data_IF_250989656747
#
_entry.id   IF_250989656747
#
_cell.length_a   1.000
_cell.length_b   1.000
_cell.length_c   1.000
_cell.angle_alpha   90.00
_cell.angle_beta   90.00
_cell.angle_gamma   90.00
#
_symmetry.space_group_name_H-M   'P 1'
#
loop_
_entity.id
_entity.type
_entity.pdbx_description
1 polymer ?
#
# COMPACT_ATOMS: atom_id res chain seq x y z
N UNK A 1 -9.43 29.07 21.93
CA UNK A 1 -8.01 28.52 20.89
C UNK A 1 -7.00 28.67 20.80
N UNK A 2 -6.35 26.96 20.63
CA UNK A 2 -4.50 27.18 20.61
C UNK A 2 -4.45 27.55 19.24
N UNK A 3 -3.07 27.72 18.97
CA UNK A 3 -2.41 28.37 18.08
C UNK A 3 -2.44 26.87 17.26
N UNK A 4 -2.97 26.38 16.30
CA UNK A 4 -3.11 25.31 15.90
C UNK A 4 -2.89 25.48 14.41
N UNK A 5 -1.70 24.30 13.54
CA UNK A 5 -1.81 24.91 12.08
C UNK A 5 -1.27 23.89 11.34
N UNK A 6 -0.24 23.26 10.49
CA UNK A 6 0.01 22.38 9.77
C UNK A 6 0.07 21.38 9.79
N UNK A 7 -0.25 20.04 9.24
CA UNK A 7 -1.45 18.98 9.39
C UNK A 7 -0.61 18.04 8.39
N UNK A 8 -1.01 16.79 8.77
CA UNK A 8 -0.66 15.61 7.60
C UNK A 8 -2.07 14.63 8.31
N UNK A 9 -2.91 14.16 7.35
CA UNK A 9 -3.53 12.80 7.14
C UNK A 9 -2.74 11.31 6.71
N UNK A 10 -2.58 10.52 7.55
CA UNK A 10 -1.74 9.29 6.81
C UNK A 10 -2.52 8.78 5.31
N UNK A 11 -1.99 8.14 4.52
CA UNK A 11 -2.49 7.02 3.74
C UNK A 11 -3.89 6.41 3.57
N UNK A 12 -3.75 6.18 5.00
CA UNK A 12 -4.62 5.06 5.17
C UNK A 12 -6.26 5.73 5.85
N UNK A 13 -6.15 7.13 5.85
CA UNK A 13 -7.25 8.27 6.58
C UNK A 13 -7.17 8.02 7.90
N UNK A 14 -6.27 7.13 8.51
CA UNK A 14 -6.28 6.76 10.20
C UNK A 14 -5.84 7.49 10.72
N UNK A 15 -4.89 8.44 10.82
CA UNK A 15 -3.97 9.23 11.42
C UNK A 15 -4.25 10.77 10.92
N UNK A 16 -4.27 11.61 11.81
CA UNK A 16 -4.16 12.86 11.91
C UNK A 16 -2.84 13.63 13.18
N UNK A 17 -1.68 14.11 11.94
CA UNK A 17 -0.68 14.06 13.02
C UNK A 17 -0.65 15.83 12.44
N UNK A 18 -0.90 16.97 13.33
CA UNK A 18 -0.41 18.19 13.77
C UNK A 18 0.15 19.28 14.04
N UNK A 19 0.51 20.93 14.10
CA UNK A 19 1.11 21.26 14.89
C UNK A 19 0.24 21.78 15.81
N UNK A 20 0.91 21.90 17.16
CA UNK A 20 0.04 23.06 17.68
C UNK A 20 1.37 23.21 19.17
N UNK A 21 0.98 24.60 19.40
CA UNK A 21 1.68 25.76 19.47
C UNK A 21 1.30 26.03 21.26
N UNK A 22 2.57 26.44 22.66
CA UNK A 22 2.30 26.93 23.78
C UNK A 22 0.98 26.06 24.49
N UNK A 23 0.90 24.52 23.92
CA UNK A 23 0.00 23.83 24.71
C UNK A 23 0.72 23.61 26.20
N UNK A 24 -0.29 23.45 27.42
CA UNK A 24 0.29 23.23 28.62
C UNK A 24 0.88 21.75 28.82
N UNK A 25 0.81 20.75 27.91
CA UNK A 25 1.19 19.59 27.65
C UNK A 25 2.46 19.33 26.73
N UNK A 26 2.66 20.45 26.34
CA UNK A 26 3.87 20.08 25.19
C UNK A 26 5.51 20.32 26.24
N UNK A 27 6.54 20.01 24.97
CA UNK A 27 7.60 20.32 25.54
C UNK A 27 8.49 21.21 24.97
N UNK A 28 7.78 22.00 23.90
CA UNK A 28 8.38 23.16 23.16
C UNK A 28 7.35 24.18 22.77
N UNK A 29 8.39 25.20 22.31
CA UNK A 29 7.51 26.43 21.32
C UNK A 29 5.77 26.06 20.96
N UNK A 30 6.49 24.92 19.70
CA UNK A 30 5.20 23.93 18.80
C UNK A 30 5.74 23.02 18.65
N UNK A 31 4.50 21.56 18.71
CA UNK A 31 4.72 20.28 19.24
C UNK A 31 4.37 19.66 18.11
N UNK A 32 4.43 18.58 17.60
CA UNK A 32 3.47 17.90 17.14
C UNK A 32 2.50 16.62 17.96
N UNK A 33 1.05 16.83 17.85
CA UNK A 33 -0.06 15.87 18.44
C UNK A 33 -0.47 15.30 17.03
N UNK A 34 -0.48 13.84 18.03
CA UNK A 34 -1.19 12.90 17.12
C UNK A 34 -2.50 12.20 17.63
N UNK A 35 -3.98 12.42 16.58
CA UNK A 35 -4.90 11.84 16.92
C UNK A 35 -5.62 10.61 15.80
N UNK A 36 -5.92 9.65 15.99
CA UNK A 36 -6.73 8.28 15.52
C UNK A 36 -8.03 8.60 15.15
N UNK A 37 -8.69 8.12 14.19
CA UNK A 37 -10.02 8.14 13.50
C UNK A 37 -10.55 6.51 14.05
N UNK A 38 -11.74 7.43 14.97
CA UNK A 38 -12.45 6.12 15.14
C UNK A 38 -13.96 5.93 14.57
N UNK A 39 -14.68 5.22 14.79
CA UNK A 39 -16.08 5.14 13.97
C UNK A 39 -16.82 6.65 14.32
N UNK A 40 -16.79 7.41 15.32
CA UNK A 40 -17.41 8.45 16.07
C UNK A 40 -16.76 9.69 15.66
N UNK A 41 -15.43 9.93 14.93
CA UNK A 41 -14.64 10.71 14.50
C UNK A 41 -13.41 10.37 15.07
N UNK A 42 -12.68 11.57 15.56
CA UNK A 42 -10.81 11.93 16.17
C UNK A 42 -10.90 11.59 17.23
N UNK A 43 -9.93 10.96 17.61
CA UNK A 43 -9.60 10.71 19.30
C UNK A 43 -9.37 12.26 19.53
N UNK A 44 -9.35 12.42 21.27
CA UNK A 44 -8.55 13.92 21.81
C UNK A 44 -7.23 13.55 21.11
N UNK A 45 -6.59 14.88 20.71
CA UNK A 45 -4.88 14.99 20.23
C UNK A 45 -4.38 13.95 21.49
N UNK A 46 -3.20 13.70 21.42
CA UNK A 46 -2.46 13.34 22.05
C UNK A 46 -0.64 14.19 21.56
N UNK A 47 0.54 14.29 22.65
CA UNK A 47 1.19 15.08 22.44
C UNK A 47 2.13 14.02 22.16
N UNK A 48 3.14 13.84 21.02
CA UNK A 48 4.08 12.89 20.07
C UNK A 48 4.75 12.37 21.53
N UNK A 49 5.14 13.03 22.18
CA UNK A 49 6.45 12.78 23.42
C UNK A 49 7.84 13.50 22.60
N UNK A 50 8.64 12.91 23.60
CA UNK A 50 10.66 13.26 23.78
C UNK A 50 10.92 13.16 22.84
N UNK A 51 10.92 11.78 22.01
CA UNK A 51 11.63 11.30 20.89
C UNK A 51 11.28 12.50 19.63
N UNK A 52 10.24 12.80 19.31
CA UNK A 52 9.49 13.31 18.31
C UNK A 52 9.87 14.98 18.90
N UNK A 53 9.05 15.51 19.73
CA UNK A 53 9.06 16.91 20.55
C UNK A 53 10.25 17.22 21.30
N UNK A 54 10.86 18.40 21.16
CA UNK A 54 11.74 18.97 22.32
C UNK A 54 11.60 20.36 22.77
N UNK A 55 12.51 20.88 23.15
CA UNK A 55 11.93 23.18 23.78
C UNK A 55 12.08 23.06 22.39
N UNK A 56 12.64 22.82 21.51
CA UNK A 56 12.54 23.66 19.89
C UNK A 56 11.24 24.03 19.46
N UNK A 57 11.16 24.46 17.95
CA UNK A 57 10.18 24.30 17.06
C UNK A 57 10.25 23.06 16.62
N UNK A 58 8.93 22.54 16.87
CA UNK A 58 8.76 21.55 15.33
C UNK A 58 7.10 21.58 14.90
N UNK A 59 7.19 21.22 13.73
CA UNK A 59 5.77 21.53 12.63
C UNK A 59 6.27 20.69 11.54
N UNK A 60 4.83 21.05 11.03
CA UNK A 60 4.39 20.72 9.65
C UNK A 60 5.01 19.54 8.98
N UNK A 61 4.30 18.37 9.71
CA UNK A 61 4.58 17.11 9.46
C UNK A 61 3.96 16.52 8.49
N UNK A 62 4.68 15.60 8.07
CA UNK A 62 4.04 14.81 6.45
C UNK A 62 4.37 13.02 7.07
N UNK A 63 3.25 12.22 7.26
CA UNK A 63 3.60 11.19 7.33
C UNK A 63 3.61 10.30 6.35
N UNK A 64 4.70 8.69 6.09
CA UNK A 64 4.23 8.34 4.79
C UNK A 64 4.91 6.99 5.38
N UNK A 65 5.07 6.11 4.26
CA UNK A 65 5.73 4.59 4.57
C UNK A 65 4.88 3.74 5.43
N UNK A 66 3.41 3.90 5.31
CA UNK A 66 2.52 3.05 5.61
C UNK A 66 2.44 3.44 7.60
N UNK A 67 2.48 4.73 7.50
CA UNK A 67 2.62 5.14 8.86
C UNK A 67 3.71 5.04 9.94
N UNK A 68 4.86 4.26 9.10
CA UNK A 68 5.97 4.43 9.76
C UNK A 68 7.10 5.46 10.14
N UNK A 69 7.29 6.26 8.64
CA UNK A 69 7.91 7.09 8.99
C UNK A 69 7.36 8.86 8.86
N UNK A 70 7.37 9.60 9.99
CA UNK A 70 7.45 11.10 9.62
C UNK A 70 8.52 11.78 9.12
N UNK A 71 7.85 13.15 8.47
CA UNK A 71 8.85 14.11 8.13
C UNK A 71 8.41 15.28 8.57
N UNK A 72 9.27 16.27 9.30
CA UNK A 72 8.75 17.25 10.09
C UNK A 72 9.79 18.40 9.99
N UNK A 73 9.41 19.81 10.12
CA UNK A 73 10.18 20.40 10.14
C UNK A 73 10.76 21.06 11.69
N UNK A 74 12.15 20.94 11.86
CA UNK A 74 12.74 21.88 13.60
C UNK A 74 13.47 22.86 13.40
N UNK A 75 13.71 23.28 14.58
CA UNK A 75 14.92 23.93 14.98
C UNK A 75 16.10 23.72 16.01
N UNK A 76 15.58 22.08 16.03
CA UNK A 76 16.40 21.20 16.97
C UNK A 76 17.98 21.25 17.24
N UNK A 77 18.69 21.69 17.95
CA UNK A 77 19.90 21.10 17.70
C UNK A 77 20.51 20.06 16.99
N UNK A 78 21.25 19.98 16.18
CA UNK A 78 22.10 19.20 15.22
C UNK A 78 21.97 19.12 13.76
N UNK A 79 21.14 20.34 13.55
CA UNK A 79 21.11 20.75 12.42
C UNK A 79 21.99 21.65 11.34
N UNK A 80 21.89 21.95 9.94
CA UNK A 80 23.05 22.55 9.76
C UNK A 80 22.19 24.45 9.51
N UNK A 81 21.39 24.84 9.41
CA UNK A 81 20.58 26.44 9.64
C UNK A 81 19.29 26.34 10.19
N UNK A 82 18.36 27.33 10.25
CA UNK A 82 17.77 27.88 10.73
C UNK A 82 16.80 26.47 11.37
N UNK A 83 15.74 26.25 10.37
CA UNK A 83 14.84 25.49 10.56
C UNK A 83 15.15 24.34 9.44
N UNK A 84 15.23 23.22 9.99
CA UNK A 84 15.76 21.55 9.17
C UNK A 84 14.98 20.87 8.74
N UNK A 85 14.91 20.06 7.60
CA UNK A 85 13.83 18.65 7.57
C UNK A 85 14.36 17.89 8.46
N UNK A 86 13.61 17.08 9.67
CA UNK A 86 14.01 15.96 10.22
C UNK A 86 13.28 14.59 9.76
N UNK A 87 13.74 13.26 10.20
CA UNK A 87 12.98 12.30 9.59
C UNK A 87 12.75 10.81 10.83
N UNK A 88 12.25 10.69 11.12
CA UNK A 88 11.96 9.61 12.91
C UNK A 88 10.98 8.95 12.39
N UNK A 89 11.35 7.25 12.33
CA UNK A 89 11.03 6.15 12.05
C UNK A 89 10.44 5.72 13.29
N UNK A 90 9.45 4.47 13.21
CA UNK A 90 8.51 3.53 13.89
C UNK A 90 9.54 2.58 13.44
N UNK A 91 10.02 1.73 15.08
CA UNK A 91 10.51 0.43 14.92
C UNK A 91 9.48 -0.79 15.18
N UNK A 92 10.07 -1.70 15.06
CA UNK A 92 9.57 -2.90 15.12
C UNK A 92 8.96 -3.10 16.76
N UNK A 93 9.50 -2.94 17.36
CA UNK A 93 8.72 -2.35 18.98
C UNK A 93 7.77 -1.46 18.97
N UNK A 94 6.81 -1.20 17.74
CA UNK A 94 6.15 0.14 17.46
C UNK A 94 6.73 1.69 18.31
N UNK A 95 7.70 1.48 18.57
CA UNK A 95 8.34 2.87 19.40
C UNK A 95 8.95 3.97 18.13
N UNK A 96 9.03 4.76 18.61
CA UNK A 96 9.49 5.87 17.71
C UNK A 96 11.23 6.25 18.18
N UNK A 97 11.85 5.82 16.68
CA UNK A 97 13.21 5.80 17.13
C UNK A 97 13.96 7.06 17.57
N UNK A 98 14.73 7.98 17.47
CA UNK A 98 15.75 9.26 17.36
C UNK A 98 15.56 9.82 15.79
N UNK A 99 14.97 11.09 15.83
CA UNK A 99 15.02 11.57 14.38
C UNK A 99 16.05 12.04 14.64
N UNK A 100 16.38 11.92 13.00
CA UNK A 100 17.51 12.55 12.06
C UNK A 100 17.49 13.27 10.90
N UNK A 101 18.88 14.05 11.12
CA UNK A 101 18.32 15.12 10.18
C UNK A 101 18.56 14.73 8.54
N UNK A 102 17.56 15.44 7.78
CA UNK A 102 17.78 14.75 6.27
C UNK A 102 19.53 14.77 5.64
N UNK A 103 20.51 15.71 6.26
CA UNK A 103 21.80 16.06 5.53
C UNK A 103 21.42 17.07 4.19
N UNK A 104 22.85 17.33 4.22
CA UNK A 104 23.56 18.76 3.62
C UNK A 104 22.54 19.14 1.96
N UNK A 105 22.85 17.87 1.57
CA UNK A 105 21.29 17.70 0.56
C UNK A 105 20.31 18.55 0.44
N UNK A 106 19.39 18.37 1.23
CA UNK A 106 18.31 19.07 1.65
C UNK A 106 18.68 19.90 2.70
N UNK A 107 19.30 20.56 3.60
CA UNK A 107 19.10 21.65 4.70
C UNK A 107 20.26 21.89 4.18
N UNK A 108 20.32 23.51 4.38
CA UNK A 108 21.32 24.19 4.11
C UNK A 108 21.28 25.42 5.36
N UNK A 109 22.06 26.42 5.23
CA UNK A 109 22.33 27.14 6.86
C UNK A 109 21.29 28.43 6.79
N UNK A 110 20.26 28.12 5.92
CA UNK A 110 19.01 28.64 6.35
C UNK A 110 17.48 27.80 6.63
N UNK A 111 16.63 28.31 6.02
CA UNK A 111 15.10 27.80 6.03
C UNK A 111 14.80 26.58 5.48
N UNK A 112 14.97 25.27 5.43
CA UNK A 112 13.96 24.38 4.95
C UNK A 112 12.90 23.82 5.35
N UNK A 113 11.60 24.14 4.74
CA UNK A 113 10.16 23.99 5.89
C UNK A 113 9.11 22.84 5.15
N UNK A 114 7.93 22.58 5.53
CA UNK A 114 7.09 21.93 4.85
C UNK A 114 7.43 20.98 4.26
N UNK A 115 7.95 19.60 4.52
CA UNK A 115 7.97 18.24 3.58
C UNK A 115 7.04 18.45 3.47
N UNK A 116 6.60 17.52 1.99
CA UNK A 116 5.15 17.10 1.81
C UNK A 116 6.53 15.60 0.67
N UNK A 117 6.13 14.94 1.74
CA UNK A 117 6.22 13.17 1.10
C UNK A 117 5.48 12.40 0.42
N UNK A 118 5.53 12.62 -1.19
CA UNK A 118 4.46 11.88 -2.15
C UNK A 118 4.16 10.38 -1.24
N UNK A 119 3.26 9.71 -1.68
CA UNK A 119 2.68 8.49 -1.29
C UNK A 119 3.69 7.32 -2.19
N UNK A 120 4.27 7.77 -3.13
CA UNK A 120 5.43 7.10 -4.06
C UNK A 120 6.58 6.68 -3.26
N UNK A 121 6.37 7.42 -2.22
CA UNK A 121 7.59 7.03 -1.00
C UNK A 121 9.03 7.46 -1.70
N UNK A 122 9.12 8.17 -2.13
CA UNK A 122 10.49 8.16 -2.88
C UNK A 122 10.52 10.10 -3.48
N UNK A 123 9.28 10.48 -3.44
CA UNK A 123 9.80 11.97 -4.17
C UNK A 123 9.58 12.90 -2.76
N UNK A 124 10.10 13.58 -2.34
CA UNK A 124 9.93 14.89 -0.99
C UNK A 124 10.06 16.12 -1.93
N UNK A 125 9.30 16.83 -1.90
CA UNK A 125 8.84 18.63 -2.55
C UNK A 125 8.78 18.96 -0.86
N UNK A 126 9.74 19.96 -0.88
CA UNK A 126 9.70 20.83 0.31
C UNK A 126 9.67 22.83 0.11
N UNK A 127 9.83 23.19 1.40
CA UNK A 127 10.12 25.08 0.66
C UNK A 127 11.68 25.06 1.18
N UNK A 128 12.18 25.88 0.35
CA UNK A 128 14.08 26.60 1.27
C UNK A 128 13.99 27.89 0.71
N UNK A 129 14.49 29.00 1.82
CA UNK A 129 14.88 30.20 1.23
C UNK A 129 16.80 29.70 1.53
N UNK A 130 17.29 28.95 1.71
CA UNK A 130 18.83 28.25 1.09
C UNK A 130 19.16 28.16 -0.03
N UNK A 131 18.40 27.29 -0.59
CA UNK A 131 18.76 27.19 -1.87
C UNK A 131 18.77 27.98 -2.96
N UNK A 132 19.60 27.96 -4.19
CA UNK A 132 19.58 28.75 -5.04
C UNK A 132 18.25 28.90 -5.64
N UNK A 133 17.44 29.67 -5.74
CA UNK A 133 16.04 29.93 -6.24
C UNK A 133 15.89 31.49 -6.76
N UNK A 134 14.28 32.01 -6.70
CA UNK A 134 14.08 32.96 -7.06
C UNK A 134 13.36 34.02 -6.25
N UNK A 135 13.38 33.81 -5.41
CA UNK A 135 13.01 34.49 -4.12
C UNK A 135 12.53 34.32 -2.39
N UNK A 136 12.03 34.71 -1.72
CA UNK A 136 12.12 34.68 -0.30
C UNK A 136 12.13 33.05 -0.05
N UNK A 137 11.24 32.12 -0.42
CA UNK A 137 10.97 30.99 -0.24
C UNK A 137 10.04 30.22 -1.54
N UNK A 138 10.83 29.77 -2.07
CA UNK A 138 10.75 28.17 -3.07
C UNK A 138 10.32 27.18 -2.87
N UNK A 139 9.97 26.70 -3.89
CA UNK A 139 9.39 24.89 -3.69
C UNK A 139 10.57 23.94 -4.54
N UNK A 140 11.22 23.06 -3.94
CA UNK A 140 11.93 22.26 -4.21
C UNK A 140 11.32 20.92 -4.63
N UNK A 141 12.05 19.74 -5.14
CA UNK A 141 11.89 18.57 -4.90
C UNK A 141 13.16 18.12 -5.20
N UNK A 142 13.14 16.56 -4.54
CA UNK A 142 14.04 15.50 -4.52
C UNK A 142 13.76 14.36 -4.36
N UNK A 143 14.76 13.23 -5.17
CA UNK A 143 14.29 11.98 -5.18
C UNK A 143 15.16 10.99 -4.12
N UNK A 144 14.53 9.95 -3.71
CA UNK A 144 15.21 9.27 -2.72
C UNK A 144 16.31 7.83 -3.86
N UNK A 145 17.08 7.71 -3.67
CA UNK A 145 17.89 6.63 -4.39
C UNK A 145 18.19 5.53 -3.76
N UNK A 146 17.33 5.28 -2.71
CA UNK A 146 17.55 4.29 -1.51
C UNK A 146 18.43 4.65 -0.33
N UNK A 147 18.39 3.49 0.67
CA UNK A 147 18.95 3.77 2.31
C UNK A 147 18.92 5.45 2.23
N UNK A 148 18.21 6.08 2.36
CA UNK A 148 17.43 7.38 2.67
C UNK A 148 18.86 8.35 2.22
N UNK A 149 19.28 8.00 0.63
CA UNK A 149 20.40 8.87 0.52
C UNK A 149 19.35 9.64 -0.59
N UNK A 150 19.44 11.02 -0.48
CA UNK A 150 18.50 11.76 -2.05
C UNK A 150 19.74 12.12 -3.20
N UNK A 151 18.64 12.43 -4.38
CA UNK A 151 19.18 12.96 -5.31
C UNK A 151 19.52 14.59 -4.97
N UNK A 152 20.49 15.46 -6.04
CA UNK A 152 20.34 16.63 -6.14
C UNK A 152 18.75 17.59 -6.15
N UNK A 153 19.26 18.57 -5.16
CA UNK A 153 17.61 18.95 -5.12
C UNK A 153 17.53 20.34 -6.23
N UNK A 154 16.19 19.79 -6.87
CA UNK A 154 15.56 20.64 -8.16
C UNK A 154 14.93 21.70 -7.72
N UNK A 155 14.72 23.06 -7.84
CA UNK A 155 13.87 24.04 -7.93
C UNK A 155 12.85 24.15 -9.09
N UNK A 156 11.68 24.28 -8.73
CA UNK A 156 10.78 23.88 -9.29
C UNK A 156 10.10 25.15 -10.73
N UNK A 157 11.24 26.33 -10.74
CA UNK A 157 11.45 27.34 -11.24
C UNK A 157 9.86 28.36 -11.50
N UNK A 158 10.16 29.01 -12.32
CA UNK A 158 8.93 29.89 -12.83
C UNK A 158 8.00 29.28 -13.71
N UNK A 159 6.60 29.60 -13.70
CA UNK A 159 5.74 30.15 -13.22
C UNK A 159 5.26 29.98 -11.86
N UNK A 160 5.44 28.72 -11.02
CA UNK A 160 5.28 27.86 -9.57
C UNK A 160 6.41 28.73 -8.59
N UNK A 161 7.85 29.08 -8.95
CA UNK A 161 8.09 29.76 -7.79
C UNK A 161 7.66 31.33 -8.33
N UNK A 162 8.08 31.98 -7.59
CA UNK A 162 8.35 33.47 -8.04
C UNK A 162 9.36 34.12 -6.60
N UNK A 163 9.09 35.99 -6.62
CA UNK A 163 10.20 36.20 -5.96
C UNK A 163 9.17 36.17 -4.32
N UNK A 164 8.34 35.77 -4.08
CA UNK A 164 7.44 35.79 -2.66
C UNK A 164 7.60 34.88 -2.35
N UNK A 165 6.89 33.98 -1.65
CA UNK A 165 6.72 33.05 -0.51
C UNK A 165 6.38 31.73 -1.01
N UNK A 166 6.26 30.81 -1.42
CA UNK A 166 5.47 29.48 -1.69
C UNK A 166 5.74 28.91 -0.71
N UNK A 167 4.44 27.66 -0.49
CA UNK A 167 4.75 27.26 0.34
C UNK A 167 3.20 25.95 0.67
N UNK A 168 3.70 25.04 1.15
CA UNK A 168 2.24 23.94 1.63
C UNK A 168 1.63 23.35 0.50
N UNK A 169 2.99 22.96 -0.47
CA UNK A 169 2.78 21.90 -1.70
C UNK A 169 2.26 20.57 -1.56
N UNK A 170 1.05 20.41 -2.11
CA UNK A 170 0.54 19.33 -2.68
C UNK A 170 0.31 18.32 -3.77
N UNK A 171 1.37 17.23 -3.90
CA UNK A 171 0.92 16.35 -4.82
C UNK A 171 -0.34 15.40 -5.45
N UNK A 172 -1.31 15.46 -5.96
CA UNK A 172 -1.98 14.14 -6.32
C UNK A 172 -1.24 13.06 -6.86
N UNK A 173 -2.15 11.75 -6.48
CA UNK A 173 -1.60 10.60 -6.32
C UNK A 173 -1.07 10.42 -7.86
N UNK A 174 -1.57 10.91 -9.04
CA UNK A 174 -1.16 10.72 -10.45
C UNK A 174 0.66 11.25 -10.38
N UNK A 175 0.61 12.57 -9.77
CA UNK A 175 1.53 14.00 -9.94
C UNK A 175 1.13 14.42 -11.52
N UNK A 176 -0.09 14.61 -11.47
CA UNK A 176 -0.67 15.30 -12.63
C UNK A 176 -1.18 16.71 -11.97
N UNK A 177 -1.54 17.08 -11.24
CA UNK A 177 -1.65 18.26 -10.43
C UNK A 177 -1.48 18.77 -9.33
N UNK A 178 -0.15 19.82 -9.04
CA UNK A 178 0.15 20.24 -7.65
C UNK A 178 -1.03 21.41 -7.04
N UNK A 179 -1.07 21.51 -5.71
CA UNK A 179 -1.53 22.64 -4.99
C UNK A 179 -0.35 23.35 -4.24
N UNK A 180 -0.52 24.47 -3.64
CA UNK A 180 0.37 25.14 -3.01
C UNK A 180 -0.72 26.39 -2.59
N UNK A 181 -0.10 26.82 -1.74
CA UNK A 181 -0.12 28.62 -1.34
C UNK A 181 1.06 29.47 -1.45
N UNK A 182 0.49 30.50 -1.89
CA UNK A 182 1.40 31.71 -2.29
C UNK A 182 1.06 32.86 -2.18
N UNK A 183 1.72 34.34 -2.04
CA UNK A 183 1.24 35.62 -2.03
C UNK A 183 2.03 36.48 -3.09
N UNK A 184 1.86 35.66 -4.28
CA UNK A 184 2.73 36.65 -5.51
C UNK A 184 1.34 37.68 -6.16
N UNK A 185 0.19 36.96 -5.88
CA UNK A 185 -0.93 38.01 -6.64
C UNK A 185 -1.57 38.81 -5.41
N UNK A 186 -1.48 38.66 -4.62
CA UNK A 186 -1.92 39.59 -3.31
C UNK A 186 -0.55 39.34 -1.98
N UNK A 187 -1.10 40.30 -0.64
CA UNK A 187 -0.34 40.48 0.28
C UNK A 187 -0.89 38.74 1.48
N UNK A 188 -1.73 38.50 1.17
CA UNK A 188 -2.25 37.15 1.60
C UNK A 188 -1.96 35.67 0.48
N UNK A 189 -1.62 34.66 1.72
CA UNK A 189 -1.67 33.30 0.70
C UNK A 189 -3.02 33.07 0.03
N UNK A 190 -2.33 33.15 -1.29
CA UNK A 190 -3.97 32.12 -2.04
C UNK A 190 -4.01 31.03 -2.28
N UNK A 191 -4.52 29.79 -2.24
CA UNK A 191 -4.76 28.75 -2.86
C UNK A 191 -4.38 28.24 -4.27
N UNK A 192 -3.62 27.50 -5.33
CA UNK A 192 -3.17 27.54 -6.32
C UNK A 192 -3.00 26.40 -6.43
N UNK A 193 -3.52 26.15 -8.32
CA UNK A 193 -3.11 24.68 -8.91
C UNK A 193 -2.57 25.09 -9.86
N UNK A 194 -1.73 24.09 -10.59
CA UNK A 194 -0.94 23.66 -11.78
C UNK A 194 -0.94 22.68 -12.21
N UNK A 195 0.00 22.49 -13.50
CA UNK A 195 -0.14 21.06 -13.82
C UNK A 195 1.56 20.69 -13.94
N UNK A 196 1.32 19.37 -12.95
CA UNK A 196 2.81 19.24 -12.54
C UNK A 196 3.87 18.85 -14.08
N UNK A 197 5.17 19.97 -14.17
CA UNK A 197 5.62 19.58 -15.35
C UNK A 197 6.63 18.05 -14.84
N UNK A 198 6.41 17.04 -16.19
CA UNK A 198 7.20 16.08 -16.13
C UNK A 198 8.38 15.42 -15.15
N UNK A 199 9.08 16.54 -15.19
CA UNK A 199 10.57 16.50 -14.75
C UNK A 199 10.81 16.32 -13.34
N UNK A 200 9.21 16.94 -12.21
CA UNK A 200 9.21 16.64 -11.47
C UNK A 200 8.00 16.35 -10.65
N UNK A 201 7.45 15.31 -11.51
CA UNK A 201 6.12 14.37 -11.22
C UNK A 201 6.98 13.14 -10.41
N UNK A 202 6.05 12.58 -9.72
CA UNK A 202 6.35 11.14 -8.71
C UNK A 202 6.09 10.49 -9.76
N UNK A 203 6.46 8.85 -8.78
CA UNK A 203 5.99 7.57 -9.50
C UNK A 203 4.19 7.82 -9.10
N UNK A 204 3.30 7.40 -10.59
CA UNK A 204 2.02 7.38 -10.27
C UNK A 204 1.82 5.90 -9.06
N UNK A 205 0.82 6.76 -8.50
CA UNK A 205 0.08 6.00 -7.17
C UNK A 205 -1.22 5.36 -7.35
N UNK A 206 -1.94 4.42 -6.98
CA UNK A 206 -3.28 4.39 -6.89
C UNK A 206 -3.30 3.48 -5.46
N UNK A 207 -4.90 3.78 -4.95
CA UNK A 207 -5.28 3.44 -3.60
C UNK A 207 -6.59 2.05 -3.72
N UNK A 208 -6.18 1.21 -2.56
CA UNK A 208 -7.07 -0.09 -3.13
C UNK A 208 -7.86 0.00 -1.48
N UNK A 209 -9.07 -0.24 -1.13
CA UNK A 209 -9.99 -0.20 -0.29
C UNK A 209 -10.08 -1.78 -0.27
N UNK A 210 -9.79 -2.70 0.94
CA UNK A 210 -10.36 -3.86 1.29
C UNK A 210 -11.31 -3.60 2.60
N UNK A 211 -12.31 -4.66 2.47
CA UNK A 211 -13.19 -5.21 3.08
C UNK A 211 -13.25 -6.58 3.80
N UNK A 212 -12.97 -7.15 4.56
CA UNK A 212 -12.81 -8.33 4.79
C UNK A 212 -13.90 -8.80 5.92
N UNK A 213 -14.45 -9.99 5.73
CA UNK A 213 -15.26 -10.30 6.56
C UNK A 213 -15.73 -12.20 6.36
N UNK A 214 -16.40 -12.39 7.19
CA UNK A 214 -16.54 -13.69 7.12
C UNK A 214 -18.00 -14.65 6.16
N UNK A 215 -17.46 -15.45 5.41
CA UNK A 215 -18.44 -15.74 4.22
C UNK A 215 -20.17 -15.81 4.84
N UNK A 216 -20.33 -16.31 5.97
CA UNK A 216 -21.15 -16.94 6.53
C UNK A 216 -22.24 -15.75 6.97
N UNK A 217 -21.56 -15.35 8.39
CA UNK A 217 -21.97 -14.30 9.34
C UNK A 217 -22.09 -12.72 8.76
N UNK A 218 -21.23 -12.73 7.74
CA UNK A 218 -21.08 -11.54 7.10
C UNK A 218 -19.87 -10.29 8.49
N UNK A 219 -20.07 -10.83 9.32
CA UNK A 219 -19.07 -9.99 10.67
C UNK A 219 -17.52 -9.59 9.54
N UNK A 220 -17.33 -8.24 10.42
CA UNK A 220 -16.03 -7.82 9.57
C UNK A 220 -14.21 -8.89 10.45
N UNK A 221 -13.47 -8.95 9.79
CA UNK A 221 -12.59 -9.32 10.11
C UNK A 221 -11.05 -8.83 10.16
N UNK A 222 -10.91 -8.91 11.10
CA UNK A 222 -9.19 -8.37 11.15
C UNK A 222 -8.41 -9.55 11.16
N UNK A 223 -7.46 -9.66 9.46
CA UNK A 223 -7.07 -10.45 9.13
C UNK A 223 -5.56 -9.86 8.09
N UNK A 224 -4.77 -10.89 8.29
CA UNK A 224 -3.72 -10.28 7.59
C UNK A 224 -3.93 -10.23 6.25
N UNK A 225 -2.97 -8.76 5.73
CA UNK A 225 -3.02 -8.81 4.03
C UNK A 225 -1.84 -8.45 3.56
N UNK A 226 -1.31 -9.50 3.00
CA UNK A 226 0.14 -9.36 1.97
C UNK A 226 -0.37 -8.89 0.65
N UNK A 227 0.75 -7.74 0.47
CA UNK A 227 1.36 -7.40 -0.93
C UNK A 227 2.37 -7.97 -1.48
N UNK A 228 2.91 -8.83 -2.71
CA UNK A 228 3.97 -9.62 -3.11
C UNK A 228 3.33 -9.08 -4.24
N UNK A 229 4.74 -8.08 -4.94
CA UNK A 229 5.12 -7.61 -6.11
C UNK A 229 5.63 -8.60 -6.93
N UNK A 230 5.15 -9.50 -7.99
CA UNK A 230 5.11 -10.32 -8.63
C UNK A 230 6.17 -9.74 -9.60
N UNK A 231 6.92 -8.84 -9.80
CA UNK A 231 7.97 -8.63 -10.86
C UNK A 231 9.18 -8.66 -10.24
N UNK A 232 9.21 -7.82 -8.68
CA UNK A 232 10.51 -7.73 -8.09
C UNK A 232 10.47 -8.74 -6.59
N UNK A 233 9.67 -9.54 -6.35
CA UNK A 233 9.13 -10.49 -5.01
C UNK A 233 9.24 -9.56 -3.83
N UNK A 234 8.90 -8.28 -3.93
CA UNK A 234 8.91 -7.27 -2.78
C UNK A 234 7.37 -7.77 -1.75
N UNK A 235 7.71 -7.71 -0.49
CA UNK A 235 6.29 -8.11 0.20
C UNK A 235 6.22 -7.10 1.55
N UNK A 236 4.69 -6.16 1.09
CA UNK A 236 3.92 -5.39 2.44
C UNK A 236 3.04 -6.13 3.08
N UNK A 237 3.49 -6.41 4.46
CA UNK A 237 2.04 -6.74 5.59
C UNK A 237 1.78 -5.87 6.18
N UNK A 238 0.21 -6.18 6.26
CA UNK A 238 -0.86 -4.91 6.82
C UNK A 238 -2.04 -6.01 7.54
N UNK A 239 -2.39 -5.31 8.14
CA UNK A 239 -3.55 -5.89 9.29
C UNK A 239 -4.82 -5.15 8.64
N UNK A 240 -6.02 -5.40 8.61
CA UNK A 240 -7.12 -4.52 8.47
C UNK A 240 -7.67 -3.96 10.12
N UNK A 241 -8.30 -3.37 10.08
CA UNK A 241 -8.94 -2.66 11.22
C UNK A 241 -9.91 -3.11 12.31
N UNK A 242 -10.51 -2.68 13.33
CA UNK A 242 -11.32 -3.09 13.25
C UNK A 242 -13.26 -3.22 12.89
N UNK A 243 -13.03 -2.81 11.57
CA UNK A 243 -13.93 -3.01 10.88
C UNK A 243 -13.72 -3.72 9.66
N UNK A 244 -13.05 -4.78 9.96
CA UNK A 244 -12.07 -5.46 8.67
C UNK A 244 -12.06 -4.62 7.11
N UNK A 245 -11.80 -3.22 7.92
CA UNK A 245 -11.06 -2.75 6.44
C UNK A 245 -9.67 -1.95 6.58
N UNK A 246 -9.09 -2.30 5.42
CA UNK A 246 -8.12 -1.62 4.97
C UNK A 246 -7.72 -0.71 3.67
N UNK A 247 -7.12 0.31 4.15
CA UNK A 247 -7.09 1.41 2.66
C UNK A 247 -5.44 1.77 2.37
N UNK A 248 -4.82 0.79 1.57
CA UNK A 248 -3.40 0.65 1.19
C UNK A 248 -3.07 1.40 -0.48
N UNK A 249 -2.11 1.85 -0.79
CA UNK A 249 -1.72 2.63 -1.32
C UNK A 249 -0.47 1.50 -2.34
N UNK A 250 -0.54 1.65 -3.87
CA UNK A 250 -0.13 0.58 -4.77
C UNK A 250 0.73 1.44 -5.88
N UNK A 251 2.00 0.98 -5.80
CA UNK A 251 2.75 1.38 -7.11
C UNK A 251 2.17 0.87 -8.50
N UNK A 252 2.55 1.43 -9.64
CA UNK A 252 2.58 0.42 -10.78
C UNK A 252 3.47 -0.92 -10.69
N UNK A 253 2.51 -1.84 -10.73
CA UNK A 253 3.07 -3.51 -11.25
C UNK A 253 1.59 -4.21 -10.75
N UNK A 254 2.48 -5.65 -10.96
CA UNK A 254 1.64 -6.95 -10.68
C UNK A 254 1.51 -7.72 -9.59
N UNK A 255 0.74 -7.72 -8.51
CA UNK A 255 0.84 -7.92 -7.57
C UNK A 255 0.08 -9.07 -7.02
N UNK A 256 0.30 -10.23 -6.37
CA UNK A 256 -0.31 -11.04 -5.93
C UNK A 256 -0.64 -10.50 -4.14
N UNK A 257 -2.22 -10.27 -4.37
CA UNK A 257 -2.74 -10.30 -2.38
C UNK A 257 -3.46 -11.41 -2.05
N UNK A 258 -2.53 -11.85 -1.09
CA UNK A 258 -3.01 -12.72 0.27
C UNK A 258 -3.78 -12.13 1.27
N UNK A 259 -5.24 -12.69 1.84
CA UNK A 259 -5.94 -12.50 2.81
C UNK A 259 -5.55 -13.46 3.23
N UNK A 260 -5.54 -13.73 5.08
CA UNK A 260 -5.25 -14.70 5.85
C UNK A 260 -6.01 -14.60 7.18
N UNK A 261 -5.98 -15.40 7.65
CA UNK A 261 -6.32 -15.12 9.52
C UNK A 261 -6.32 -16.44 9.80
N UNK A 262 -6.08 -17.27 11.14
CA UNK A 262 -6.16 -18.41 11.86
C UNK A 262 -6.78 -19.67 11.47
N UNK A 263 -8.64 -19.30 11.84
CA UNK A 263 -9.55 -20.08 11.75
C UNK A 263 -9.75 -20.20 10.18
N UNK A 264 -9.52 -19.39 9.28
CA UNK A 264 -9.99 -19.22 8.14
C UNK A 264 -8.96 -19.81 6.78
N UNK A 265 -9.46 -20.29 5.65
CA UNK A 265 -8.99 -20.38 4.19
C UNK A 265 -8.47 -18.85 3.68
N UNK A 266 -7.71 -18.67 3.39
CA UNK A 266 -6.85 -18.01 2.39
C UNK A 266 -7.80 -17.52 1.56
N UNK A 267 -7.64 -16.04 1.01
CA UNK A 267 -8.26 -15.60 -0.42
C UNK A 267 -6.77 -14.97 -1.23
N UNK A 268 -6.60 -15.07 -2.50
CA UNK A 268 -5.94 -14.65 -3.51
C UNK A 268 -6.65 -13.92 -4.41
N UNK A 269 -5.69 -12.88 -4.35
CA UNK A 269 -6.50 -12.07 -5.85
C UNK A 269 -4.91 -11.30 -6.57
N UNK A 270 -5.41 -11.23 -7.94
CA UNK A 270 -3.97 -11.03 -8.74
C UNK A 270 -4.46 -9.74 -9.20
N UNK A 271 -4.27 -8.44 -8.80
CA UNK A 271 -3.55 -7.23 -8.82
C UNK A 271 -3.00 -6.52 -9.53
N UNK A 272 -3.50 -6.54 -11.34
CA UNK A 272 -2.49 -5.45 -12.05
C UNK A 272 -2.86 -3.99 -12.22
N UNK A 273 -1.80 -3.36 -12.06
CA UNK A 273 -1.83 -1.73 -11.86
C UNK A 273 -0.56 -1.29 -12.84
N UNK A 274 -1.70 -0.73 -13.91
CA UNK A 274 -0.75 -0.24 -14.87
C UNK A 274 -1.73 1.43 -14.87
N UNK A 275 -0.45 1.89 -16.09
CA UNK A 275 -0.85 3.66 -17.06
C UNK A 275 -2.45 4.00 -17.24
N UNK A 276 -2.65 2.88 -17.59
CA UNK A 276 -4.06 2.81 -18.03
C UNK A 276 -5.18 2.19 -16.73
N UNK A 277 -4.57 1.82 -16.12
CA UNK A 277 -5.60 1.17 -14.66
C UNK A 277 -5.53 2.13 -13.45
N UNK A 278 -5.28 3.05 -13.59
CA UNK A 278 -5.26 4.67 -12.64
C UNK A 278 -6.76 5.01 -12.52
N UNK A 279 -7.44 4.40 -11.22
CA UNK A 279 -9.06 5.22 -11.26
C UNK A 279 -9.15 6.24 -9.92
N UNK A 280 -9.43 7.37 -10.18
CA UNK A 280 -9.67 8.49 -9.33
C UNK A 280 -10.60 7.75 -7.86
N UNK A 281 -11.67 6.51 -8.32
CA UNK A 281 -11.72 6.08 -7.07
C UNK A 281 -11.33 4.89 -6.48
N UNK A 282 -11.81 4.48 -5.27
CA UNK A 282 -10.70 3.43 -4.62
C UNK A 282 -10.92 2.32 -5.70
N UNK A 283 -10.12 1.59 -5.88
CA UNK A 283 -11.01 -0.01 -6.37
C UNK A 283 -11.17 -0.96 -5.01
N UNK A 284 -12.04 -0.71 -4.69
CA UNK A 284 -12.87 -2.15 -3.69
C UNK A 284 -13.05 -3.29 -3.66
N UNK A 285 -12.39 -4.25 -2.98
CA UNK A 285 -12.18 -5.10 -2.86
C UNK A 285 -12.94 -5.72 -1.35
N UNK A 286 -13.93 -6.56 -1.93
CA UNK A 286 -14.87 -7.41 -1.10
C UNK A 286 -15.05 -8.80 -1.22
N UNK A 287 -14.24 -9.26 0.41
CA UNK A 287 -13.24 -10.61 0.19
C UNK A 287 -14.14 -11.14 1.42
N UNK A 288 -14.69 -12.25 1.17
CA UNK A 288 -15.48 -13.20 2.24
C UNK A 288 -14.72 -14.10 2.51
N UNK A 289 -13.70 -14.32 3.58
CA UNK A 289 -13.43 -15.81 3.90
C UNK A 289 -14.39 -16.87 4.13
N UNK A 290 -13.95 -18.03 4.03
CA UNK A 290 -14.12 -19.31 4.37
C UNK A 290 -13.81 -19.43 5.89
N UNK A 291 -14.16 -19.65 6.92
CA UNK A 291 -14.00 -20.81 7.91
C UNK A 291 -13.09 -21.76 7.41
N UNK A 292 -12.27 -22.41 8.24
CA UNK A 292 -11.59 -23.93 8.11
C UNK A 292 -12.71 -24.61 8.78
N UNK A 293 -12.77 -26.05 8.03
CA UNK A 293 -13.83 -27.12 8.31
C UNK A 293 -13.55 -27.33 10.22
N UNK A 294 -14.51 -27.15 10.76
CA UNK A 294 -14.66 -27.88 12.26
C UNK A 294 -14.71 -29.53 11.94
N UNK A 295 -14.27 -30.09 13.39
CA UNK A 295 -13.91 -31.65 13.42
C UNK A 295 -15.58 -31.98 12.70
N UNK A 296 -16.85 -31.35 12.93
CA UNK A 296 -18.12 -31.94 12.60
C UNK A 296 -18.76 -31.26 11.27
N UNK A 297 -18.19 -30.55 10.52
CA UNK A 297 -18.92 -30.09 9.15
C UNK A 297 -18.29 -31.04 8.07
N UNK A 298 -19.70 -31.37 7.40
CA UNK A 298 -19.59 -32.44 5.90
C UNK A 298 -19.22 -31.63 4.63
N UNK A 299 -18.11 -32.49 3.56
CA UNK A 299 -17.77 -32.14 2.62
C UNK A 299 -19.19 -31.44 2.00
N UNK A 300 -19.77 -31.47 2.04
CA UNK A 300 -21.21 -30.24 0.90
C UNK A 300 -20.84 -28.60 1.88
N UNK A 301 -20.12 -28.34 2.56
CA UNK A 301 -19.84 -26.87 3.23
C UNK A 301 -19.38 -25.93 2.54
N UNK A 302 -18.11 -26.13 2.00
CA UNK A 302 -17.14 -25.66 1.64
C UNK A 302 -17.09 -25.27 0.24
N UNK A 303 -17.19 -23.98 -0.41
CA UNK A 303 -16.82 -23.47 -1.77
C UNK A 303 -15.41 -23.22 -2.02
N UNK A 304 -15.23 -23.61 -3.52
CA UNK A 304 -13.92 -23.73 -4.33
C UNK A 304 -13.41 -22.48 -4.27
N UNK A 305 -11.97 -22.45 -3.53
CA UNK A 305 -11.13 -21.11 -3.36
C UNK A 305 -10.30 -21.32 -5.09
N UNK A 306 -10.70 -19.85 -5.45
CA UNK A 306 -9.84 -19.47 -6.79
C UNK A 306 -8.37 -19.47 -6.52
N UNK A 307 -7.64 -19.75 -7.09
CA UNK A 307 -6.01 -19.69 -7.06
C UNK A 307 -5.53 -18.62 -7.89
N UNK A 308 -5.79 -17.69 -7.87
CA UNK A 308 -5.76 -16.35 -9.03
C UNK A 308 -4.47 -15.91 -9.41
N UNK A 309 -3.03 -16.73 -8.76
CA UNK A 309 -2.16 -16.43 -9.58
C UNK A 309 -1.46 -17.59 -9.69
N UNK A 310 -2.44 -18.59 -10.36
CA UNK A 310 -1.43 -19.42 -10.92
C UNK A 310 -1.62 -19.55 -12.97
N UNK A 311 -0.72 -19.22 -12.87
CA UNK A 311 -0.82 -19.31 -14.73
C UNK A 311 0.03 -20.00 -15.73
N UNK A 312 -0.59 -19.90 -16.78
CA UNK A 312 -0.11 -20.77 -17.84
C UNK A 312 -0.34 -20.30 -19.08
N UNK A 313 0.62 -20.77 -20.15
CA UNK A 313 0.50 -20.47 -21.27
C UNK A 313 -0.66 -21.04 -22.15
N UNK A 314 -1.30 -20.17 -23.16
CA UNK A 314 -2.24 -20.93 -24.17
C UNK A 314 -1.90 -22.45 -24.50
N UNK A 315 -3.00 -22.68 -24.11
CA UNK A 315 -2.63 -24.20 -24.62
C UNK A 315 -1.62 -25.60 -23.55
N UNK A 316 -1.00 -24.35 -22.84
CA UNK A 316 0.06 -25.24 -21.98
C UNK A 316 -0.31 -25.42 -20.37
N UNK A 317 0.46 -26.64 -19.99
CA UNK A 317 -0.17 -27.19 -18.26
C UNK A 317 1.27 -26.94 -17.94
N UNK A 318 2.35 -26.29 -18.20
CA UNK A 318 3.46 -25.88 -17.74
C UNK A 318 3.35 -24.39 -17.06
N UNK A 319 3.76 -24.69 -15.58
CA UNK A 319 3.61 -23.41 -14.51
C UNK A 319 4.60 -22.56 -14.70
N UNK A 320 3.91 -21.27 -15.25
CA UNK A 320 5.14 -19.79 -15.49
C UNK A 320 5.48 -19.32 -13.94
N UNK A 321 6.77 -19.53 -13.70
CA UNK A 321 7.30 -18.89 -12.50
C UNK A 321 6.94 -17.99 -11.64
N UNK A 322 5.59 -17.13 -12.51
CA UNK A 322 5.01 -16.42 -11.67
C UNK A 322 3.94 -16.80 -10.84
N UNK A 323 3.97 -18.36 -10.89
CA UNK A 323 3.06 -18.87 -10.30
C UNK A 323 3.27 -19.75 -8.73
N UNK A 324 5.13 -19.62 -8.58
CA UNK A 324 5.79 -19.78 -7.79
C UNK A 324 5.25 -19.55 -6.21
N UNK A 325 4.67 -18.14 -6.50
CA UNK A 325 4.36 -17.51 -5.71
C UNK A 325 2.90 -17.91 -4.70
N UNK A 326 1.49 -18.09 -5.71
CA UNK A 326 0.58 -18.72 -5.20
C UNK A 326 0.94 -19.91 -4.51
N UNK A 327 1.95 -21.04 -5.32
CA UNK A 327 1.90 -21.95 -4.81
C UNK A 327 2.81 -22.21 -3.44
N UNK A 328 3.32 -21.45 -3.45
CA UNK A 328 4.08 -20.88 -1.87
C UNK A 328 2.95 -20.82 -1.06
N UNK A 329 2.24 -19.59 -1.18
CA UNK A 329 1.11 -19.53 -0.55
C UNK A 329 0.32 -20.76 0.10
N UNK A 330 -0.58 -21.71 -0.77
CA UNK A 330 -0.78 -22.76 -0.62
C UNK A 330 -0.08 -23.78 0.25
N UNK A 331 1.16 -24.09 0.07
CA UNK A 331 2.40 -24.70 0.59
C UNK A 331 2.19 -24.89 2.04
N UNK A 332 2.23 -22.83 2.59
CA UNK A 332 2.33 -22.03 3.87
C UNK A 332 0.79 -22.69 4.15
N UNK A 333 0.11 -22.45 3.96
CA UNK A 333 -1.32 -22.99 3.88
C UNK A 333 -1.47 -24.16 4.76
N UNK A 334 -1.36 -25.25 3.47
CA UNK A 334 -1.00 -26.80 4.20
C UNK A 334 -0.41 -26.78 4.97
N UNK A 335 0.93 -26.50 5.74
CA UNK A 335 1.86 -26.80 6.00
C UNK A 335 1.53 -26.50 7.30
N UNK A 336 0.58 -25.50 8.00
CA UNK A 336 -0.13 -25.42 8.91
C UNK A 336 -1.25 -25.38 9.55
N UNK A 337 -1.94 -26.11 8.46
CA UNK A 337 -3.00 -27.11 9.05
C UNK A 337 -3.03 -28.39 8.01
N UNK A 338 -2.01 -29.05 8.83
CA UNK A 338 -1.45 -30.82 8.83
C UNK A 338 -2.55 -31.78 8.66
N UNK A 339 -3.80 -31.35 9.31
CA UNK A 339 -4.89 -32.26 8.95
C UNK A 339 -6.27 -31.71 7.49
N UNK A 340 -5.63 -30.97 6.68
CA UNK A 340 -6.68 -30.47 5.63
C UNK A 340 -5.90 -31.37 4.70
N UNK A 341 -7.08 -31.79 3.95
CA UNK A 341 -6.56 -31.98 3.05
C UNK A 341 -7.64 -31.86 1.60
N UNK A 342 -7.38 -31.47 0.36
CA UNK A 342 -7.49 -30.57 -0.70
C UNK A 342 -7.94 -31.70 -2.17
N UNK A 343 -8.78 -31.18 -2.73
CA UNK A 343 -8.48 -31.44 -4.45
C UNK A 343 -8.84 -30.18 -4.80
N UNK A 344 -7.29 -30.52 -5.75
CA UNK A 344 -7.49 -29.29 -6.91
C UNK A 344 -8.09 -29.32 -8.04
N UNK A 345 -8.35 -28.76 -8.58
CA UNK A 345 -9.87 -28.57 -9.63
C UNK A 345 -9.25 -27.58 -11.04
N UNK A 346 -8.93 -28.24 -12.37
CA UNK A 346 -8.47 -27.09 -13.11
C UNK A 346 -10.06 -27.14 -14.34
N UNK A 347 -9.69 -25.97 -14.42
CA UNK A 347 -10.70 -25.33 -15.45
C UNK A 347 -10.19 -24.77 -16.93
N UNK A 348 -11.16 -24.59 -18.18
CA UNK A 348 -11.04 -24.07 -19.32
C UNK A 348 -11.75 -23.43 -19.58
N UNK A 349 -11.67 -22.63 -20.60
CA UNK A 349 -12.38 -21.97 -21.38
C UNK A 349 -13.08 -22.96 -22.51
N UNK A 350 -13.75 -22.18 -23.51
CA UNK A 350 -14.64 -23.37 -24.65
C UNK A 350 -14.09 -23.03 -25.66
N UNK A 351 -12.69 -23.06 -25.89
CA UNK A 351 -11.93 -22.48 -26.76
C UNK A 351 -10.93 -24.19 -27.23
N UNK A 352 -11.36 -25.10 -28.16
CA UNK A 352 -11.22 -26.26 -28.51
C UNK A 352 -12.29 -27.31 -28.75
N UNK A 353 -11.47 -28.63 -28.29
CA UNK A 353 -12.48 -30.00 -28.25
C UNK A 353 -12.79 -29.78 -26.51
N UNK A 354 -13.99 -30.49 -26.55
CA UNK A 354 -14.56 -31.04 -24.94
C UNK A 354 -13.11 -32.22 -24.02
N UNK A 355 -13.28 -32.79 -25.13
CA UNK A 355 -11.44 -33.67 -24.98
C UNK A 355 -9.90 -33.02 -24.04
N UNK A 356 -10.17 -32.50 -26.06
CA UNK A 356 -8.70 -31.48 -25.10
C UNK A 356 -8.38 -30.86 -24.19
N UNK A 357 -9.92 -30.12 -23.86
CA UNK A 357 -10.13 -29.36 -22.86
C UNK A 357 -10.09 -30.01 -21.52
N UNK A 358 -10.87 -31.06 -20.81
CA UNK A 358 -10.74 -31.92 -20.53
C UNK A 358 -9.32 -32.62 -19.77
N UNK A 359 -8.72 -32.74 -20.72
CA UNK A 359 -7.11 -33.53 -20.79
C UNK A 359 -6.19 -32.18 -19.80
N UNK A 360 -6.34 -31.13 -20.71
CA UNK A 360 -5.45 -29.83 -20.49
C UNK A 360 -5.63 -29.28 -19.17
N UNK A 361 -7.22 -29.01 -18.40
CA UNK A 361 -7.44 -29.19 -17.12
C UNK A 361 -6.83 -30.05 -16.31
N UNK A 362 -6.58 -31.10 -16.56
CA UNK A 362 -6.57 -32.39 -15.52
C UNK A 362 -4.95 -32.41 -15.89
N UNK A 363 -4.34 -31.51 -16.53
CA UNK A 363 -3.05 -31.54 -16.73
C UNK A 363 -2.18 -30.27 -15.97
N UNK A 364 -3.02 -29.42 -15.86
CA UNK A 364 -3.01 -28.15 -14.78
C UNK A 364 -3.33 -28.27 -13.48
N UNK A 365 -4.34 -28.69 -13.20
CA UNK A 365 -4.35 -29.26 -11.33
C UNK A 365 -3.33 -30.60 -11.38
N UNK A 366 -2.90 -31.13 -12.12
CA UNK A 366 -1.58 -32.27 -11.64
C UNK A 366 -0.46 -31.40 -11.71
N UNK A 367 -0.16 -30.29 -12.40
CA UNK A 367 1.14 -29.60 -12.32
C UNK A 367 1.27 -28.63 -11.13
N UNK A 368 0.13 -28.34 -10.34
CA UNK A 368 -0.21 -27.79 -9.14
C UNK A 368 0.00 -28.82 -8.19
N UNK A 369 -0.41 -30.23 -8.31
CA UNK A 369 -0.55 -31.20 -7.48
C UNK A 369 1.00 -31.11 -7.10
N UNK A 370 1.63 -31.49 -8.09
CA UNK A 370 3.18 -31.95 -8.91
C UNK A 370 3.86 -31.13 -7.73
N UNK A 371 3.74 -30.09 -7.91
CA UNK A 371 4.56 -28.60 -7.46
C UNK A 371 4.63 -28.54 -6.27
N UNK A 372 3.51 -29.08 -5.37
CA UNK A 372 3.36 -29.26 -3.61
C UNK A 372 3.84 -30.42 -3.42
N UNK A 373 3.58 -31.28 -3.98
CA UNK A 373 4.61 -32.75 -3.57
C UNK A 373 5.98 -32.52 -3.71
N UNK A 374 6.38 -32.15 -4.40
CA UNK A 374 8.05 -31.48 -4.75
C UNK A 374 8.43 -30.81 -3.85
N UNK A 375 7.47 -29.74 -3.12
CA UNK A 375 8.04 -29.28 -2.00
C UNK A 375 7.68 -29.76 -0.50
N UNK A 376 7.76 -30.72 -0.60
CA UNK A 376 7.36 -31.89 0.74
C UNK A 376 5.93 -32.06 0.86
N UNK A 377 4.84 -31.76 0.71
CA UNK A 377 3.29 -32.05 0.86
C UNK A 377 2.95 -33.68 0.49
N UNK A 378 2.46 -34.04 1.33
CA UNK A 378 2.64 -35.50 1.41
C UNK A 378 1.26 -36.11 -0.02
N UNK A 379 1.23 -37.03 -0.57
CA UNK A 379 0.35 -37.35 -1.77
C UNK A 379 -0.63 -37.74 -1.46
N UNK A 380 -1.25 -38.31 0.40
CA UNK A 380 -2.01 -38.91 0.56
C UNK A 380 -3.30 -37.73 1.10
N UNK A 381 -2.53 -35.98 1.28
CA UNK A 381 -3.50 -35.13 1.29
C UNK A 381 -4.54 -34.56 0.31
N UNK A 382 -3.21 -35.08 -0.95
CA UNK A 382 -3.60 -34.28 -2.06
C UNK A 382 -4.23 -35.16 -3.46
N UNK A 383 -5.49 -34.01 -4.26
CA UNK A 383 -6.27 -34.76 -5.25
C UNK A 383 -6.30 -34.45 -6.49
N UNK A 384 -6.37 -34.24 -7.56
CA UNK A 384 -6.91 -33.71 -8.75
C UNK A 384 -7.36 -33.97 -9.58
N UNK A 385 -7.96 -33.21 -9.82
CA UNK A 385 -9.36 -33.22 -11.06
C UNK A 385 -9.65 -31.91 -11.97
N UNK A 386 -9.63 -32.88 -12.94
CA UNK A 386 -10.09 -31.41 -14.44
C UNK A 386 -11.69 -31.61 -14.75
N UNK A 387 -12.40 -30.52 -15.02
CA UNK A 387 -13.68 -30.03 -15.27
C UNK A 387 -13.38 -29.63 -16.50
N UNK A 388 -12.55 -29.88 -17.43
CA UNK A 388 -12.25 -28.90 -18.80
C UNK A 388 -13.60 -27.44 -18.49
N UNK A 389 -14.44 -27.65 -19.47
CA UNK A 389 -15.24 -26.04 -19.99
C UNK A 389 -16.69 -26.23 -19.12
N UNK A 390 -16.61 -27.42 -18.27
CA UNK A 390 -18.00 -27.85 -18.19
C UNK A 390 -18.79 -27.05 -16.93
N UNK A 391 -17.80 -25.59 -16.47
CA UNK A 391 -17.72 -25.71 -14.93
C UNK A 391 -17.71 -24.05 -15.07
N UNK A 392 -18.56 -23.17 -16.00
CA UNK A 392 -17.54 -21.70 -16.18
C UNK A 392 -18.02 -20.90 -14.83
N UNK A 393 -17.06 -19.71 -14.82
CA UNK A 393 -17.73 -18.83 -13.55
C UNK A 393 -17.97 -17.88 -14.64
N UNK A 394 -17.95 -17.38 -15.66
CA UNK A 394 -18.24 -16.02 -16.30
C UNK A 394 -18.73 -16.70 -17.78
N UNK A 395 -19.06 -15.72 -18.79
CA UNK A 395 -19.65 -15.87 -19.98
C UNK A 395 -18.25 -16.05 -20.58
N UNK A 396 -18.12 -17.12 -21.83
CA UNK A 396 -17.40 -17.39 -22.81
C UNK A 396 -17.00 -16.58 -24.15
N UNK A 397 -18.43 -15.53 -24.16
CA UNK A 397 -18.21 -14.83 -25.68
C UNK A 397 -17.30 -13.67 -25.02
N UNK A 398 -16.75 -13.20 -24.48
CA UNK A 398 -16.02 -12.08 -24.26
C UNK A 398 -14.26 -12.82 -23.37
N UNK A 399 -13.51 -11.97 -23.85
CA UNK A 399 -12.04 -12.66 -23.76
C UNK A 399 -12.06 -12.55 -22.08
N UNK A 400 -12.32 -11.49 -21.40
CA UNK A 400 -12.06 -11.36 -20.04
C UNK A 400 -13.22 -12.73 -19.16
N UNK A 401 -14.15 -13.21 -19.73
CA UNK A 401 -14.86 -14.07 -19.39
C UNK A 401 -14.06 -15.55 -19.45
N UNK A 402 -13.34 -15.32 -20.59
CA UNK A 402 -12.47 -16.81 -21.11
C UNK A 402 -11.65 -16.85 -20.14
N UNK A 403 -10.82 -15.62 -19.82
CA UNK A 403 -9.99 -15.80 -18.96
C UNK A 403 -10.82 -16.34 -17.69
N UNK A 404 -11.68 -16.06 -16.95
CA UNK A 404 -11.97 -16.24 -15.84
C UNK A 404 -12.27 -17.71 -15.76
N UNK A 405 -12.62 -17.83 -16.46
CA UNK A 405 -12.74 -19.68 -16.98
C UNK A 405 -11.58 -20.50 -16.66
N UNK A 406 -10.50 -19.70 -17.29
CA UNK A 406 -9.30 -20.06 -17.21
C UNK A 406 -8.39 -20.49 -16.31
N UNK A 407 -9.11 -21.04 -15.14
CA UNK A 407 -8.47 -21.06 -13.90
C UNK A 407 -8.25 -22.58 -13.14
N UNK A 408 -7.43 -22.18 -12.07
CA UNK A 408 -7.35 -23.90 -11.00
C UNK A 408 -7.67 -22.86 -9.74
N UNK A 409 -8.79 -23.78 -8.73
CA UNK A 409 -9.45 -24.30 -7.44
C UNK A 409 -8.77 -25.21 -6.75
N UNK A 410 -9.14 -24.73 -5.78
CA UNK A 410 -8.74 -25.79 -4.51
C UNK A 410 -10.13 -25.84 -3.57
N UNK A 411 -10.57 -27.54 -3.72
CA UNK A 411 -11.61 -27.37 -2.35
C UNK A 411 -11.04 -28.55 -1.10
N UNK A 412 -11.07 -28.18 -0.16
CA UNK A 412 -10.77 -28.92 1.05
C UNK A 412 -11.89 -30.65 1.10
N UNK A 413 -11.43 -31.54 1.21
CA UNK A 413 -11.71 -32.63 1.39
C UNK A 413 -12.44 -33.54 2.57
N UNK A 414 -11.24 -33.23 3.25
CA UNK A 414 -11.26 -33.57 5.13
C UNK A 414 -10.41 -32.95 5.40
#
# INVERSE_FOLDING_TARGET
>A
PFNEGAQCISEDGSILIFTSCNRRDGYGSCDLYISFKKTKGWTKPVNMGPEINTAAWESQPTICNNNKTIYFSSTRPGGYGGSDIWRIDLNENNQWDKAVNLGQVINTMKDETGPFMHPDKQTLYFRSNGHVGLGAFDIFCTRMKGNNEWDDVINLGYPINSKENESALFVDLKGDYAYFSSNKDSDNQDIYRFKLPDQFKPDIVTYVKFLVKDALTKMPLSSSVQFTNLENGSKELRTTGPGGKLLHTLKKGNYQLTVSHPDYVFHSENILFGNEGYKWKPIIYEIELQKLPGVTETESAHKAIVLNNIFFDSGSFELLPESDQEIQTLYEFLKKNMDISIRILGHTDNIGTAGDNLQLSQERARSVYTALVDKGISPARLSYLGHGEKIPLASNETEEGRQTNRRTEFIIID
#
